data_IF_025563417000
#
_entry.id   IF_025563417000
#
_cell.length_a   1.000
_cell.length_b   1.000
_cell.length_c   1.000
_cell.angle_alpha   90.00
_cell.angle_beta   90.00
_cell.angle_gamma   90.00
#
_symmetry.space_group_name_H-M   'P 1'
#
loop_
_entity.id
_entity.type
_entity.pdbx_description
1 polymer ?
#
# COMPACT_ATOMS: atom_id res chain seq x y z
N UNK A 1 13.94 4.66 30.76
CA UNK A 1 14.10 6.14 31.06
C UNK A 1 12.85 6.29 30.25
N UNK A 2 11.65 6.96 30.22
CA UNK A 2 10.48 7.13 28.87
C UNK A 2 11.16 8.53 28.72
N UNK A 3 11.67 8.88 27.24
CA UNK A 3 11.50 10.35 26.83
C UNK A 3 10.13 10.82 26.43
N UNK A 4 9.72 11.16 27.49
CA UNK A 4 8.29 11.80 27.21
C UNK A 4 8.66 13.72 26.65
N UNK A 5 8.67 13.62 25.34
CA UNK A 5 9.26 14.89 24.66
C UNK A 5 8.05 16.03 25.24
N UNK A 6 8.01 17.10 25.99
CA UNK A 6 6.83 17.93 26.27
C UNK A 6 7.27 19.73 25.14
N UNK A 7 6.18 20.03 24.50
CA UNK A 7 6.72 20.91 23.53
C UNK A 7 5.67 21.87 24.11
N UNK A 8 5.82 23.12 24.42
CA UNK A 8 5.23 24.02 25.04
C UNK A 8 4.82 25.52 24.22
N UNK A 9 5.11 25.25 22.68
CA UNK A 9 4.50 25.60 21.73
C UNK A 9 3.54 25.01 20.65
N UNK A 10 2.32 25.68 20.27
CA UNK A 10 1.54 24.72 19.67
C UNK A 10 1.59 24.07 18.78
N UNK A 11 1.41 22.27 18.34
CA UNK A 11 1.82 21.89 17.39
C UNK A 11 1.21 22.22 15.96
N UNK A 12 0.32 23.02 15.39
CA UNK A 12 -0.03 23.70 14.56
C UNK A 12 1.05 24.15 13.45
N UNK A 13 2.35 24.38 14.08
CA UNK A 13 3.62 25.02 12.80
C UNK A 13 4.17 23.93 12.46
N UNK A 14 4.02 22.93 13.66
CA UNK A 14 5.46 21.86 12.99
C UNK A 14 5.07 20.48 12.32
N UNK A 15 3.97 20.32 12.04
CA UNK A 15 3.01 19.93 11.04
C UNK A 15 3.00 19.68 9.34
N UNK A 16 4.25 21.14 9.26
CA UNK A 16 4.40 20.87 7.80
C UNK A 16 5.17 20.19 7.17
N UNK A 17 4.62 19.29 7.23
CA UNK A 17 5.55 18.48 6.38
C UNK A 17 6.67 17.58 6.48
N UNK A 18 6.80 16.62 7.47
CA UNK A 18 7.89 15.64 7.90
C UNK A 18 8.20 15.37 6.34
N UNK A 19 9.07 15.11 5.22
CA UNK A 19 9.17 14.50 4.24
C UNK A 19 9.47 13.11 4.13
N UNK A 20 8.58 12.12 3.63
CA UNK A 20 8.93 10.70 3.46
C UNK A 20 10.26 10.09 3.80
N UNK A 21 11.10 10.82 3.18
CA UNK A 21 12.67 10.66 2.95
C UNK A 21 13.07 10.64 4.64
N UNK A 22 12.86 11.72 4.97
CA UNK A 22 13.77 11.99 6.20
C UNK A 22 12.33 10.83 7.52
N UNK A 23 11.48 10.64 7.32
CA UNK A 23 10.63 9.66 8.17
C UNK A 23 11.04 7.89 7.88
N UNK A 24 11.82 7.76 6.65
CA UNK A 24 11.35 6.63 6.33
C UNK A 24 13.01 5.89 5.69
N UNK A 25 13.37 5.40 6.95
CA UNK A 25 14.72 4.74 6.25
C UNK A 25 14.44 3.55 5.69
N UNK A 26 16.06 3.14 5.04
CA UNK A 26 15.41 1.86 3.88
C UNK A 26 15.33 0.67 4.53
N UNK A 27 15.08 -0.30 4.27
CA UNK A 27 14.48 -1.81 4.95
C UNK A 27 15.70 -2.22 6.15
N UNK A 28 16.77 -1.89 5.51
CA UNK A 28 18.16 -2.52 6.04
C UNK A 28 18.68 -1.51 6.87
N UNK A 29 18.72 -0.37 6.77
CA UNK A 29 19.12 0.60 7.73
C UNK A 29 18.96 0.36 9.14
N UNK A 30 20.24 0.95 10.14
CA UNK A 30 20.07 1.39 11.53
C UNK A 30 19.53 2.23 11.88
N UNK A 31 18.47 2.41 12.28
CA UNK A 31 17.85 3.50 13.20
C UNK A 31 18.40 3.47 14.07
N UNK A 32 18.92 4.87 13.99
CA UNK A 32 19.84 5.30 15.36
C UNK A 32 18.23 6.09 16.08
N UNK A 33 18.15 6.18 17.10
CA UNK A 33 16.89 6.48 17.91
C UNK A 33 16.97 8.09 18.50
N UNK A 34 18.40 8.72 17.51
CA UNK A 34 18.35 10.41 17.87
C UNK A 34 18.42 10.48 16.65
N UNK A 35 17.15 10.75 15.62
CA UNK A 35 17.23 11.59 14.88
C UNK A 35 16.32 10.62 13.16
N UNK A 36 16.66 11.32 11.98
CA UNK A 36 16.08 10.45 11.09
C UNK A 36 17.04 9.71 10.28
N UNK A 37 17.13 8.26 9.87
CA UNK A 37 15.21 7.79 10.03
C UNK A 37 14.34 7.77 11.20
N UNK A 38 13.52 7.63 11.24
CA UNK A 38 12.26 7.90 12.63
C UNK A 38 12.27 6.55 12.91
N UNK A 39 12.09 5.54 11.33
CA UNK A 39 11.90 4.15 11.11
C UNK A 39 12.20 3.39 9.98
N UNK A 40 12.66 2.17 9.70
CA UNK A 40 12.24 1.48 8.73
C UNK A 40 10.67 1.04 8.15
N UNK A 41 9.59 1.14 8.67
CA UNK A 41 8.22 0.72 8.59
C UNK A 41 7.33 1.50 8.93
N UNK A 42 6.52 1.82 7.88
CA UNK A 42 5.40 3.07 8.41
C UNK A 42 3.87 1.76 7.91
N UNK A 43 2.84 2.15 8.79
CA UNK A 43 1.50 1.18 9.13
C UNK A 43 0.40 2.43 8.37
N UNK A 44 0.14 2.24 7.23
CA UNK A 44 -0.96 3.16 7.06
C UNK A 44 -2.60 2.50 7.32
N UNK A 45 -3.17 2.93 8.23
CA UNK A 45 -4.54 2.36 8.30
C UNK A 45 -5.56 2.78 7.99
N UNK A 46 -6.43 2.80 7.06
CA UNK A 46 -7.36 3.40 6.39
C UNK A 46 -8.87 2.71 6.49
N UNK A 47 -9.63 3.36 6.60
CA UNK A 47 -11.41 2.65 6.76
C UNK A 47 -11.42 2.52 7.87
N UNK A 48 -11.26 3.54 8.90
CA UNK A 48 -11.80 3.01 10.32
C UNK A 48 -12.49 2.05 10.93
N UNK A 49 -14.07 1.24 9.84
CA UNK A 49 -14.80 0.65 9.85
C UNK A 49 -13.87 -0.68 9.53
N UNK A 50 -13.20 -1.31 8.97
CA UNK A 50 -12.59 -2.39 8.21
C UNK A 50 -11.01 -2.38 8.80
N UNK A 51 -10.41 -0.90 9.13
CA UNK A 51 -8.98 -1.29 9.66
C UNK A 51 -8.38 -1.83 8.49
N UNK A 52 -7.82 -1.66 7.52
CA UNK A 52 -7.23 -2.02 6.16
C UNK A 52 -5.77 -1.21 6.66
N UNK A 53 -4.54 -2.23 7.17
CA UNK A 53 -3.12 -1.62 7.53
C UNK A 53 -2.43 -2.12 6.10
N UNK A 54 -2.19 -0.70 5.61
CA UNK A 54 -0.93 -0.75 4.30
C UNK A 54 0.80 -0.77 5.03
N UNK A 55 0.75 -1.85 4.89
CA UNK A 55 2.82 -1.70 5.10
C UNK A 55 3.53 -0.90 3.95
N UNK A 56 4.49 -0.04 4.77
CA UNK A 56 5.34 0.57 3.84
C UNK A 56 6.39 0.61 4.26
N UNK A 57 7.34 -0.32 3.10
CA UNK A 57 8.66 0.06 3.12
C UNK A 57 9.32 0.89 2.19
N UNK A 58 10.96 1.16 2.73
CA UNK A 58 11.78 1.76 1.33
C UNK A 58 12.91 0.81 1.30
N UNK A 59 12.96 0.45 -0.45
CA UNK A 59 14.10 -0.21 -0.32
C UNK A 59 14.89 0.62 -1.49
N UNK A 60 16.18 0.41 -1.04
CA UNK A 60 17.45 1.09 -1.81
C UNK A 60 17.55 1.10 -3.16
N UNK A 61 16.93 -0.16 -3.64
CA UNK A 61 17.33 -0.02 -5.10
C UNK A 61 16.07 -1.02 -5.85
N UNK A 62 15.18 -1.06 -6.86
CA UNK A 62 14.11 -1.99 -7.56
C UNK A 62 14.99 -3.05 -8.43
N UNK A 63 16.55 -2.86 -8.38
CA UNK A 63 17.29 -4.02 -9.37
C UNK A 63 16.67 -5.51 -9.00
N UNK A 64 16.28 -5.53 -7.23
CA UNK A 64 16.08 -6.75 -7.00
C UNK A 64 14.12 -7.48 -7.89
N UNK A 65 13.74 -6.69 -8.21
CA UNK A 65 12.64 -6.53 -8.77
C UNK A 65 12.85 -7.55 -10.63
N UNK A 66 14.38 -6.75 -11.17
CA UNK A 66 14.37 -7.19 -12.28
C UNK A 66 15.41 -8.65 -12.12
N UNK A 67 15.48 -8.76 -11.29
CA UNK A 67 16.65 -9.95 -10.93
C UNK A 67 15.68 -11.05 -10.49
N UNK A 68 14.19 -11.01 -10.05
CA UNK A 68 13.50 -12.05 -9.91
C UNK A 68 12.58 -11.71 -10.59
N UNK A 69 13.35 -11.49 -11.87
CA UNK A 69 11.98 -11.43 -13.55
C UNK A 69 10.56 -10.87 -13.15
N UNK A 70 10.24 -10.19 -12.36
CA UNK A 70 9.28 -8.92 -11.94
C UNK A 70 8.93 -7.87 -12.77
N UNK A 71 10.05 -7.57 -13.14
CA UNK A 71 9.76 -6.36 -14.09
C UNK A 71 11.24 -6.72 -15.43
N UNK A 72 10.99 -5.75 -16.48
CA UNK A 72 12.04 -5.98 -17.48
C UNK A 72 12.59 -4.79 -17.30
N UNK A 73 14.22 -4.86 -17.74
CA UNK A 73 15.13 -3.72 -17.95
C UNK A 73 14.47 -2.30 -18.62
N UNK A 74 13.46 -2.68 -19.82
CA UNK A 74 13.06 -1.46 -20.34
C UNK A 74 11.92 -1.09 -19.92
N UNK A 75 11.08 -1.95 -18.77
CA UNK A 75 9.81 -1.32 -18.28
C UNK A 75 10.27 0.07 -16.44
N UNK A 76 11.61 -0.44 -16.21
CA UNK A 76 12.09 -0.15 -15.53
C UNK A 76 12.58 1.52 -15.99
N UNK A 77 13.13 1.34 -17.26
CA UNK A 77 13.56 2.52 -18.26
C UNK A 77 12.60 3.12 -18.43
N UNK A 78 11.07 2.93 -18.88
CA UNK A 78 10.21 3.52 -19.27
C UNK A 78 9.91 4.47 -18.35
N UNK A 79 9.58 3.36 -16.66
CA UNK A 79 9.28 3.88 -15.21
C UNK A 79 9.91 4.94 -14.72
N UNK A 80 11.05 4.84 -15.03
CA UNK A 80 11.83 5.94 -14.56
C UNK A 80 11.80 7.28 -15.90
N UNK A 81 12.05 6.97 -17.11
CA UNK A 81 11.61 8.17 -17.58
C UNK A 81 10.35 8.96 -17.70
N UNK A 82 8.92 8.11 -17.20
CA UNK A 82 7.93 8.66 -16.49
C UNK A 82 7.83 9.37 -15.47
N UNK A 83 8.55 9.03 -14.20
CA UNK A 83 8.96 9.33 -12.92
C UNK A 83 9.52 10.92 -13.17
N UNK A 84 10.71 10.81 -13.93
CA UNK A 84 11.06 12.31 -14.31
C UNK A 84 10.28 13.50 -15.08
N UNK A 85 9.46 13.03 -16.27
CA UNK A 85 8.78 13.67 -17.52
C UNK A 85 7.87 14.42 -16.54
N UNK A 86 7.12 13.29 -16.25
CA UNK A 86 5.51 13.54 -15.70
C UNK A 86 5.44 13.40 -14.03
N UNK A 87 6.67 13.99 -13.29
CA UNK A 87 6.47 13.67 -11.81
C UNK A 87 5.76 13.31 -10.91
N UNK A 88 4.82 11.68 -11.49
CA UNK A 88 4.31 10.92 -10.83
C UNK A 88 4.55 9.49 -11.10
N UNK A 89 4.00 9.13 -9.76
CA UNK A 89 4.48 7.84 -9.79
C UNK A 89 4.24 6.65 -10.03
N UNK A 90 4.88 5.48 -10.36
CA UNK A 90 4.09 4.58 -11.34
C UNK A 90 4.72 3.36 -10.36
N UNK A 91 3.37 2.22 -10.56
CA UNK A 91 3.76 0.82 -9.94
C UNK A 91 4.43 0.05 -10.92
N UNK A 92 5.90 -0.80 -10.48
CA UNK A 92 6.78 -1.89 -11.48
C UNK A 92 6.42 -2.72 -11.18
N UNK A 93 5.41 -3.41 -9.98
CA UNK A 93 4.93 -4.55 -9.93
C UNK A 93 3.96 -4.85 -8.88
N UNK A 94 2.93 -5.41 -9.07
CA UNK A 94 1.78 -5.58 -8.02
C UNK A 94 1.68 -7.39 -8.07
N UNK A 95 1.13 -7.83 -6.89
CA UNK A 95 1.02 -9.31 -6.70
C UNK A 95 -0.67 -9.08 -5.66
N UNK A 96 -1.59 -9.97 -6.21
CA UNK A 96 -2.35 -9.99 -5.78
C UNK A 96 -3.91 -9.21 -6.56
N UNK A 97 -5.32 -9.07 -5.54
CA UNK A 97 -6.20 -8.25 -6.13
C UNK A 97 -6.52 -6.99 -4.78
N UNK A 98 -7.09 -6.47 -5.16
CA UNK A 98 -7.55 -5.28 -4.59
C UNK A 98 -8.02 -6.35 -2.99
N UNK A 99 -8.46 -5.48 -2.16
CA UNK A 99 -9.10 -6.05 -1.18
C UNK A 99 -10.57 -5.08 -1.37
N UNK A 100 -11.74 -5.72 -0.77
CA UNK A 100 -12.81 -4.66 -0.70
C UNK A 100 -13.32 -4.21 0.31
N UNK A 101 -13.68 -2.85 0.30
CA UNK A 101 -14.26 -1.60 1.00
C UNK A 101 -15.63 -2.23 1.95
N UNK A 102 -15.69 -1.80 3.07
CA UNK A 102 -16.72 -2.28 3.42
C UNK A 102 -17.13 -3.70 3.96
N UNK A 103 -16.44 -4.46 3.96
CA UNK A 103 -16.56 -5.76 4.05
C UNK A 103 -16.74 -6.22 5.52
N UNK A 104 -15.84 -5.72 6.62
CA UNK A 104 -16.04 -6.11 7.91
C UNK A 104 -14.43 -6.74 7.98
N UNK A 105 -13.44 -5.74 7.32
CA UNK A 105 -11.67 -5.88 7.44
C UNK A 105 -11.54 -7.39 6.90
N UNK A 106 -10.67 -7.48 7.46
CA UNK A 106 -9.61 -9.15 7.12
C UNK A 106 -10.86 -10.51 6.76
N UNK A 107 -11.35 -10.53 8.15
CA UNK A 107 -12.04 -11.35 8.36
C UNK A 107 -13.45 -11.03 7.46
N UNK A 108 -14.13 -10.25 7.38
CA UNK A 108 -15.12 -10.00 6.18
C UNK A 108 -14.93 -10.26 4.87
N UNK A 109 -13.21 -9.75 4.33
CA UNK A 109 -12.97 -10.27 3.09
C UNK A 109 -12.68 -11.64 2.78
N UNK A 110 -12.48 -12.21 3.75
CA UNK A 110 -12.15 -14.28 3.37
C UNK A 110 -13.60 -14.42 3.55
N UNK A 111 -14.58 -14.23 4.20
CA UNK A 111 -15.95 -14.52 4.20
C UNK A 111 -16.43 -14.61 2.70
N UNK A 112 -16.46 -13.25 2.42
CA UNK A 112 -16.44 -12.57 0.97
C UNK A 112 -16.10 -13.62 -0.20
N UNK A 113 -14.39 -13.59 -0.03
CA UNK A 113 -13.99 -14.29 -1.22
C UNK A 113 -14.49 -15.78 -0.77
N UNK A 114 -14.64 -16.57 0.03
CA UNK A 114 -14.61 -17.87 0.58
C UNK A 114 -16.72 -17.67 -0.40
N UNK A 115 -17.81 -16.94 0.07
CA UNK A 115 -18.74 -16.77 -0.46
C UNK A 115 -18.93 -16.57 -1.92
N UNK A 116 -17.53 -15.78 -2.55
CA UNK A 116 -17.97 -16.03 -4.14
C UNK A 116 -16.97 -16.88 -4.61
N UNK A 117 -16.25 -17.33 -4.37
CA UNK A 117 -15.48 -18.39 -4.82
C UNK A 117 -16.05 -20.24 -4.77
N UNK A 118 -16.46 -20.31 -3.58
CA UNK A 118 -16.82 -21.92 -3.07
C UNK A 118 -18.21 -21.59 -2.70
N UNK A 119 -19.33 -21.27 -3.57
CA UNK A 119 -20.94 -20.65 -3.28
C UNK A 119 -21.47 -22.43 -2.80
N UNK A 120 -21.93 -22.32 -1.42
CA UNK A 120 -23.20 -23.15 -1.47
C UNK A 120 -24.38 -22.81 -1.79
N UNK A 121 -24.65 -21.46 -2.46
CA UNK A 121 -25.93 -20.59 -2.75
C UNK A 121 -25.33 -19.54 -4.09
N UNK A 122 -25.78 -20.00 -4.82
CA UNK A 122 -25.69 -19.54 -6.24
C UNK A 122 -26.00 -18.41 -6.14
N UNK A 123 -27.66 -17.82 -5.85
CA UNK A 123 -27.92 -16.72 -6.00
C UNK A 123 -27.03 -15.71 -5.01
N UNK A 124 -27.33 -16.33 -3.87
CA UNK A 124 -26.26 -15.33 -2.52
C UNK A 124 -24.63 -15.30 -3.03
N UNK A 125 -24.30 -16.17 -3.95
CA UNK A 125 -22.68 -15.41 -4.70
C UNK A 125 -23.18 -14.80 -5.82
N UNK A 126 -24.14 -14.60 -6.37
CA UNK A 126 -24.45 -13.87 -7.43
C UNK A 126 -24.69 -12.62 -6.83
N UNK A 127 -25.23 -12.13 -6.01
CA UNK A 127 -25.73 -10.90 -5.87
C UNK A 127 -24.31 -10.45 -4.76
N UNK A 128 -23.51 -11.25 -3.95
CA UNK A 128 -21.77 -10.77 -3.59
C UNK A 128 -21.24 -9.87 -5.14
N UNK A 129 -21.33 -10.72 -5.90
CA UNK A 129 -20.34 -10.45 -7.08
C UNK A 129 -20.97 -9.37 -7.78
N UNK A 130 -22.48 -9.00 -7.43
CA UNK A 130 -23.45 -7.57 -7.83
C UNK A 130 -23.00 -7.04 -7.62
N UNK A 131 -22.86 -6.83 -6.02
CA UNK A 131 -22.60 -5.78 -5.27
C UNK A 131 -21.06 -5.41 -5.01
N UNK A 132 -19.79 -6.08 -5.24
CA UNK A 132 -18.65 -5.96 -5.33
C UNK A 132 -18.22 -5.04 -6.67
N UNK A 133 -19.08 -5.40 -7.85
CA UNK A 133 -19.22 -4.94 -8.87
C UNK A 133 -19.53 -3.51 -8.91
N UNK A 134 -21.07 -3.20 -7.73
CA UNK A 134 -21.04 -1.37 -7.97
C UNK A 134 -19.83 -1.11 -7.04
N UNK A 135 -19.68 -1.37 -6.24
CA UNK A 135 -18.47 -1.02 -5.48
C UNK A 135 -17.17 -0.94 -5.93
N UNK A 136 -17.10 -0.97 -7.60
CA UNK A 136 -16.13 -0.50 -8.65
C UNK A 136 -15.19 -2.29 -8.81
N UNK A 137 -15.03 -2.56 -7.21
CA UNK A 137 -14.17 -3.88 -7.17
C UNK A 137 -14.19 -5.24 -8.28
N UNK A 138 -13.16 -5.34 -8.75
CA UNK A 138 -12.69 -6.50 -10.04
C UNK A 138 -12.24 -7.92 -9.64
N UNK A 139 -12.28 -8.44 -9.90
CA UNK A 139 -11.94 -9.91 -9.71
C UNK A 139 -10.79 -10.46 -10.89
N UNK A 140 -10.42 -9.46 -11.50
CA UNK A 140 -9.08 -9.30 -12.57
C UNK A 140 -8.01 -8.24 -12.15
N UNK A 141 -6.96 -9.00 -12.25
CA UNK A 141 -5.70 -8.03 -12.13
C UNK A 141 -5.57 -7.35 -12.91
N UNK A 142 -5.08 -6.17 -12.22
CA UNK A 142 -4.92 -4.99 -12.86
C UNK A 142 -3.73 -4.36 -13.38
N UNK A 143 -3.16 -4.37 -14.46
CA UNK A 143 -2.00 -4.35 -15.37
C UNK A 143 -1.28 -3.23 -14.46
N UNK A 144 -0.19 -3.37 -14.02
CA UNK A 144 0.53 -2.12 -13.20
C UNK A 144 1.17 -1.20 -13.79
N UNK A 145 1.18 -0.59 -14.98
CA UNK A 145 0.27 0.32 -15.79
C UNK A 145 -0.65 1.01 -15.65
N UNK A 146 -1.60 0.74 -15.31
CA UNK A 146 -2.70 0.89 -15.48
C UNK A 146 -3.65 1.52 -13.67
N UNK A 147 -2.62 1.11 -12.87
CA UNK A 147 -3.06 1.37 -11.12
C UNK A 147 -2.98 2.51 -11.01
N UNK A 148 -2.46 3.49 -11.59
CA UNK A 148 -2.39 5.04 -11.02
C UNK A 148 -3.09 5.90 -12.31
#
# INVERSE_FOLDING_TARGET
MNAAIAMESGTESLMESLLITDVLGYADEAVSGSGFPVTNELYYEYDYGDSWIVKLTKLKSCEDLVANHSVTKEELDEARETVKTKHKPVCLSRVGLNVMDDVGGLSGFANFLRAINEPEDKEEAADFRRWARSMGWKQKKVDPKKVL
#
